data_IF_725394078728
#
_entry.id   IF_725394078728
#
_cell.length_a   1.000
_cell.length_b   1.000
_cell.length_c   1.000
_cell.angle_alpha   90.00
_cell.angle_beta   90.00
_cell.angle_gamma   90.00
#
_symmetry.space_group_name_H-M   'P 1'
#
loop_
_entity.id
_entity.type
_entity.pdbx_description
1 polymer ?
#
# COMPACT_ATOMS: atom_id res chain seq x y z
N UNK A 1 -1.11 -2.70 -16.29
CA UNK A 1 -1.84 -2.96 -15.04
C UNK A 1 -3.59 -2.45 -14.72
N UNK A 2 -4.86 -2.75 -14.68
CA UNK A 2 -5.79 -2.03 -14.80
C UNK A 2 -5.99 -1.90 -13.01
N UNK A 3 -6.94 -0.93 -13.57
CA UNK A 3 -7.36 -0.45 -12.23
C UNK A 3 -9.09 -1.86 -11.23
N UNK A 4 -9.46 -2.77 -12.38
CA UNK A 4 -9.64 -3.80 -11.95
C UNK A 4 -8.71 -4.55 -11.11
N UNK A 5 -7.53 -4.72 -11.26
CA UNK A 5 -6.66 -5.75 -10.83
C UNK A 5 -6.32 -5.47 -9.63
N UNK A 6 -5.96 -3.80 -9.19
CA UNK A 6 -5.66 -3.19 -8.13
C UNK A 6 -6.77 -3.22 -6.72
N UNK A 7 -8.33 -3.35 -7.86
CA UNK A 7 -9.42 -3.12 -6.91
C UNK A 7 -9.69 -4.72 -6.18
N UNK A 8 -9.01 -5.53 -7.10
CA UNK A 8 -9.62 -7.24 -6.35
C UNK A 8 -8.22 -7.67 -5.48
N UNK A 9 -6.79 -6.76 -5.67
CA UNK A 9 -6.37 -6.84 -4.32
C UNK A 9 -6.80 -6.10 -3.10
N UNK A 10 -7.06 -5.68 -3.08
CA UNK A 10 -7.94 -4.06 -2.26
C UNK A 10 -9.21 -5.15 -1.04
N UNK A 11 -9.55 -5.72 -2.32
CA UNK A 11 -10.74 -6.70 -1.90
C UNK A 11 -10.53 -7.69 -1.30
N UNK A 12 -8.91 -8.56 -1.47
CA UNK A 12 -8.34 -9.72 -1.23
C UNK A 12 -7.86 -9.23 0.09
N UNK A 13 -7.86 -8.25 0.93
CA UNK A 13 -7.18 -8.06 2.09
C UNK A 13 -7.81 -8.74 2.96
N UNK A 14 -7.14 -9.61 3.77
CA UNK A 14 -7.18 -10.69 4.77
C UNK A 14 -7.58 -11.93 4.72
N UNK A 15 -7.53 -12.16 3.24
CA UNK A 15 -7.58 -13.41 2.64
C UNK A 15 -6.45 -13.94 2.36
N UNK A 16 -6.05 -15.39 2.55
CA UNK A 16 -4.56 -16.29 2.62
C UNK A 16 -3.98 -15.94 1.17
N UNK A 17 -2.94 -15.97 1.14
CA UNK A 17 -1.98 -16.34 -0.34
C UNK A 17 -3.01 -17.16 -1.19
N UNK A 18 -2.92 -18.73 -0.60
CA UNK A 18 -3.48 -19.89 -1.07
C UNK A 18 -5.00 -19.44 -1.77
N UNK A 19 -5.20 -18.85 -0.84
CA UNK A 19 -7.30 -18.62 -1.45
C UNK A 19 -6.99 -17.15 -2.50
N UNK A 20 -6.51 -16.95 -2.64
CA UNK A 20 -6.10 -15.49 -3.53
C UNK A 20 -5.33 -15.95 -4.96
N UNK A 21 -4.44 -17.08 -4.70
CA UNK A 21 -3.66 -17.92 -5.73
C UNK A 21 -4.90 -18.74 -6.68
N UNK A 22 -5.85 -19.51 -5.84
CA UNK A 22 -6.95 -20.15 -6.47
C UNK A 22 -7.82 -19.32 -7.04
N UNK A 23 -8.37 -18.33 -6.64
CA UNK A 23 -9.31 -17.21 -7.31
C UNK A 23 -8.37 -16.61 -8.42
N UNK A 24 -7.10 -16.52 -8.83
CA UNK A 24 -6.56 -16.26 -9.91
C UNK A 24 -6.28 -14.38 -10.01
N UNK A 25 -6.71 -14.06 -8.30
CA UNK A 25 -5.97 -12.83 -7.70
C UNK A 25 -4.81 -12.11 -7.85
N UNK A 26 -3.83 -13.06 -7.23
CA UNK A 26 -2.47 -12.93 -7.35
C UNK A 26 -1.86 -13.99 -8.13
N UNK A 27 -0.56 -13.36 -8.70
CA UNK A 27 0.35 -14.81 -9.51
C UNK A 27 0.68 -15.90 -8.56
N UNK A 28 0.47 -16.80 -8.71
CA UNK A 28 1.00 -18.26 -8.45
C UNK A 28 2.29 -18.23 -8.18
N UNK A 29 3.14 -17.33 -7.35
CA UNK A 29 5.10 -17.06 -7.64
C UNK A 29 5.15 -16.86 -5.97
N UNK A 30 6.19 -17.73 -5.18
CA UNK A 30 6.77 -17.63 -4.28
C UNK A 30 6.73 -15.98 -3.54
N UNK A 31 6.41 -16.12 -2.43
CA UNK A 31 6.36 -14.95 -1.46
C UNK A 31 7.88 -14.78 -1.00
N UNK A 32 8.60 -14.27 -1.08
CA UNK A 32 9.95 -13.38 -0.26
C UNK A 32 10.15 -12.89 0.76
N UNK A 33 10.85 -13.17 2.18
CA UNK A 33 10.87 -12.43 3.20
C UNK A 33 11.46 -10.89 3.00
N UNK A 34 10.84 -10.01 3.55
CA UNK A 34 10.86 -8.77 3.49
C UNK A 34 12.53 -8.40 3.80
N UNK A 35 12.85 -9.23 4.80
CA UNK A 35 14.37 -8.61 5.23
C UNK A 35 14.75 -10.43 5.21
N UNK A 36 15.93 -10.61 5.18
CA UNK A 36 16.73 -11.75 5.51
C UNK A 36 17.07 -11.57 7.24
N UNK A 37 16.50 -13.14 7.40
CA UNK A 37 16.37 -13.37 9.00
C UNK A 37 15.34 -14.57 9.33
N UNK A 38 15.70 -15.28 10.47
CA UNK A 38 14.03 -15.62 11.03
C UNK A 38 13.21 -14.94 11.80
N UNK A 39 13.34 -13.08 12.16
CA UNK A 39 12.26 -12.60 12.75
C UNK A 39 11.78 -11.98 11.71
N UNK A 40 11.80 -12.33 10.76
CA UNK A 40 11.18 -11.48 9.30
C UNK A 40 9.24 -11.94 9.43
N UNK A 41 8.20 -10.70 9.92
CA UNK A 41 6.76 -11.16 10.25
C UNK A 41 6.17 -10.81 8.41
N UNK A 42 7.01 -10.19 8.13
CA UNK A 42 6.38 -9.55 6.68
C UNK A 42 6.85 -10.82 5.46
N UNK A 43 6.29 -11.50 4.27
CA UNK A 43 6.41 -11.75 2.84
C UNK A 43 5.69 -10.68 2.02
N UNK A 44 6.51 -10.76 0.97
CA UNK A 44 6.24 -10.12 -0.58
C UNK A 44 6.16 -10.72 -1.38
N UNK A 45 5.18 -10.11 -2.24
CA UNK A 45 5.52 -10.75 -3.84
C UNK A 45 5.55 -9.15 -4.29
N UNK A 46 5.91 -8.65 -5.75
CA UNK A 46 6.19 -8.00 -6.85
C UNK A 46 5.92 -8.42 -8.02
N UNK A 47 4.54 -8.20 -7.77
CA UNK A 47 3.77 -8.32 -9.26
C UNK A 47 3.85 -7.77 -10.82
N UNK A 48 4.34 -6.65 -10.57
CA UNK A 48 4.70 -5.21 -11.18
C UNK A 48 5.88 -4.18 -10.66
N UNK A 49 6.54 -3.14 -11.52
CA UNK A 49 7.10 -2.78 -11.33
C UNK A 49 6.44 -1.34 -10.31
N UNK A 50 7.21 -1.38 -9.19
CA UNK A 50 5.93 -0.21 -8.37
C UNK A 50 5.22 -0.83 -7.38
N UNK A 51 5.06 -2.32 -7.24
CA UNK A 51 3.84 -2.64 -6.91
C UNK A 51 4.40 -3.45 -5.68
N UNK A 52 4.18 -3.69 -4.25
CA UNK A 52 4.16 -4.49 -3.34
C UNK A 52 3.36 -5.15 -3.01
N UNK A 53 3.21 -6.72 -2.90
CA UNK A 53 1.77 -7.22 -1.87
C UNK A 53 2.41 -8.10 -1.07
N UNK A 54 1.91 -7.39 0.50
CA UNK A 54 2.31 -7.83 1.79
C UNK A 54 1.58 -8.74 2.37
N UNK A 55 2.06 -9.71 3.09
CA UNK A 55 1.48 -10.83 3.53
C UNK A 55 2.26 -11.28 5.08
N UNK A 56 1.20 -11.20 5.92
CA UNK A 56 2.09 -11.71 7.52
C UNK A 56 2.53 -12.80 7.68
N UNK A 57 3.65 -13.38 7.67
CA UNK A 57 4.62 -14.39 7.42
C UNK A 57 3.94 -15.78 8.27
N UNK A 58 3.23 -15.26 9.30
CA UNK A 58 2.62 -16.41 10.32
C UNK A 58 1.23 -16.71 9.47
N UNK A 59 0.46 -16.21 9.24
CA UNK A 59 -1.02 -16.74 8.51
C UNK A 59 -1.23 -16.31 6.64
N UNK A 60 -0.04 -16.23 6.37
CA UNK A 60 -0.04 -15.93 4.97
C UNK A 60 -1.56 -14.90 4.28
N UNK A 61 -1.61 -14.24 5.07
CA UNK A 61 -2.73 -13.12 5.04
C UNK A 61 -2.02 -11.72 3.99
N UNK A 62 -2.92 -11.36 2.99
CA UNK A 62 -2.89 -10.35 2.66
C UNK A 62 -2.61 -9.02 3.37
N UNK A 63 -2.29 -8.41 3.90
CA UNK A 63 -2.37 -7.56 4.88
C UNK A 63 -1.96 -5.93 4.24
N UNK A 64 -1.29 -6.03 3.22
CA UNK A 64 -1.26 -4.66 2.16
C UNK A 64 -0.84 -4.84 1.06
N UNK A 65 -1.34 -3.76 0.52
CA UNK A 65 -1.23 -3.37 -1.10
C UNK A 65 -0.44 -1.83 -1.29
N UNK A 66 0.89 -2.18 -1.25
CA UNK A 66 1.57 -0.86 -1.91
C UNK A 66 2.27 -0.53 -3.10
N UNK A 67 1.94 1.02 -3.64
CA UNK A 67 2.15 1.10 -4.94
C UNK A 67 3.01 2.42 -4.86
N UNK A 68 3.98 2.56 -5.52
CA UNK A 68 4.92 3.64 -6.19
C UNK A 68 4.60 4.32 -6.90
N UNK A 69 4.23 5.89 -6.59
CA UNK A 69 4.18 6.66 -7.49
C UNK A 69 5.19 7.51 -8.20
N UNK A 70 5.81 8.05 -7.44
CA UNK A 70 7.06 8.86 -7.65
C UNK A 70 8.21 8.01 -7.36
N UNK A 71 9.43 8.40 -8.14
CA UNK A 71 10.54 8.07 -7.67
C UNK A 71 11.03 8.04 -6.65
N UNK A 72 11.73 6.82 -5.82
CA UNK A 72 12.18 7.43 -4.56
C UNK A 72 13.69 6.50 -5.14
N UNK A 73 14.72 6.75 -4.68
CA UNK A 73 15.69 6.01 -4.54
C UNK A 73 15.76 4.61 -5.05
N UNK A 74 16.19 4.27 -6.22
CA UNK A 74 16.67 2.89 -6.53
C UNK A 74 14.94 2.09 -6.37
N UNK A 75 14.26 2.49 -6.54
CA UNK A 75 12.70 1.87 -6.61
C UNK A 75 11.85 2.04 -7.72
N UNK A 76 11.56 1.34 -8.64
CA UNK A 76 10.68 0.78 -9.80
C UNK A 76 9.22 2.00 -9.58
N UNK A 77 8.87 3.05 -10.29
CA UNK A 77 7.31 3.75 -10.30
C UNK A 77 6.42 2.79 -11.02
N UNK A 78 5.00 2.77 -10.32
CA UNK A 78 3.93 2.42 -10.69
C UNK A 78 3.62 3.13 -12.51
N UNK A 79 3.15 2.40 -13.54
CA UNK A 79 2.60 3.13 -14.51
C UNK A 79 1.23 2.41 -14.82
N UNK A 80 0.25 1.84 -14.30
CA UNK A 80 -0.76 0.70 -14.73
C UNK A 80 -1.45 2.30 -13.85
N UNK A 81 -3.09 1.86 -14.16
CA UNK A 81 -4.13 2.31 -13.52
C UNK A 81 -4.23 2.33 -12.37
N UNK A 82 -5.05 3.30 -11.56
CA UNK A 82 -5.45 3.24 -10.02
C UNK A 82 -7.46 3.03 -9.83
N UNK A 83 -7.69 2.87 -8.84
CA UNK A 83 -9.47 3.25 -9.06
C UNK A 83 -9.48 4.40 -8.07
N UNK A 84 -10.83 5.05 -8.64
CA UNK A 84 -10.84 5.96 -8.37
C UNK A 84 -11.01 5.98 -6.96
N UNK A 85 -11.31 7.46 -5.85
CA UNK A 85 -10.33 8.62 -6.46
C UNK A 85 -8.77 8.94 -6.71
N UNK A 86 -8.29 7.80 -6.95
CA UNK A 86 -6.98 8.08 -6.88
C UNK A 86 -6.67 8.19 -8.52
N UNK A 87 -5.35 8.97 -8.64
CA UNK A 87 -4.50 9.15 -9.99
C UNK A 87 -3.11 9.20 -9.78
N UNK A 88 -1.81 8.56 -11.01
CA UNK A 88 -0.89 8.25 -10.49
C UNK A 88 0.14 9.87 -10.42
N UNK A 89 -0.71 10.76 -10.73
CA UNK A 89 -0.51 12.27 -10.15
C UNK A 89 -1.60 13.38 -9.45
N UNK A 90 -1.01 13.34 -7.85
CA UNK A 90 -1.81 13.70 -7.10
C UNK A 90 -0.85 14.10 -5.81
N UNK A 91 -1.48 15.83 -5.48
CA UNK A 91 -1.15 16.20 -3.57
C UNK A 91 -1.99 15.92 -3.11
N UNK A 92 -1.42 16.24 -1.80
CA UNK A 92 -1.83 16.25 -0.75
C UNK A 92 -3.45 16.90 -0.93
N UNK A 93 -3.52 18.16 -1.27
CA UNK A 93 -4.84 18.77 -1.38
C UNK A 93 -5.85 18.54 -2.13
N UNK A 94 -5.23 18.18 -3.65
CA UNK A 94 -6.41 17.32 -4.67
C UNK A 94 -7.01 16.13 -3.37
N UNK A 95 -6.02 15.13 -2.91
CA UNK A 95 -6.33 13.93 -1.97
C UNK A 95 -7.26 14.46 -1.03
N UNK A 96 -7.45 15.66 -0.14
CA UNK A 96 -8.44 16.10 0.82
C UNK A 96 -9.86 16.36 0.15
N UNK A 97 -9.53 17.61 -1.28
CA UNK A 97 -10.75 17.60 -1.59
C UNK A 97 -11.40 16.53 -2.03
N UNK A 98 -10.71 15.31 -2.77
CA UNK A 98 -11.60 13.98 -2.91
C UNK A 98 -12.69 13.17 -2.03
N UNK A 99 -11.50 13.13 -1.23
CA UNK A 99 -11.52 11.97 0.13
C UNK A 99 -11.94 12.59 1.89
N UNK A 100 -11.83 13.85 1.56
CA UNK A 100 -12.71 14.91 2.83
C UNK A 100 -11.33 15.12 3.78
N UNK A 101 -11.70 15.06 5.25
CA UNK A 101 -10.40 15.10 6.20
C UNK A 101 -10.00 13.80 6.53
N UNK A 102 -8.90 13.55 6.67
CA UNK A 102 -8.42 12.59 6.78
C UNK A 102 -8.22 11.79 8.21
N UNK A 103 -8.48 10.12 8.71
CA UNK A 103 -8.51 10.12 10.11
C UNK A 103 -6.96 10.14 11.17
N UNK A 104 -6.27 10.20 10.73
CA UNK A 104 -4.73 10.68 10.74
C UNK A 104 -4.07 11.33 9.88
N UNK A 105 -3.23 12.33 10.58
CA UNK A 105 -2.24 13.21 9.41
C UNK A 105 -1.10 13.10 10.06
N UNK A 106 0.28 12.49 9.38
CA UNK A 106 1.10 12.77 10.13
C UNK A 106 2.27 14.03 8.84
N UNK A 107 2.92 15.30 9.65
CA UNK A 107 3.89 15.82 9.61
C UNK A 107 5.03 15.16 9.15
N UNK A 108 5.67 15.66 8.53
CA UNK A 108 7.39 15.59 7.58
C UNK A 108 8.53 15.33 8.76
N UNK A 109 9.10 14.22 8.80
CA UNK A 109 9.63 13.57 9.60
C UNK A 109 11.28 13.57 9.03
N UNK A 110 12.36 14.15 9.79
CA UNK A 110 13.34 14.01 10.02
C UNK A 110 13.82 13.02 10.09
N UNK A 111 14.45 12.02 8.71
CA UNK A 111 14.72 10.57 9.09
C UNK A 111 16.60 10.49 10.45
N UNK A 112 16.48 9.43 11.33
CA UNK A 112 17.53 9.56 12.01
C UNK A 112 19.05 9.36 11.08
N UNK A 113 20.20 9.61 11.29
CA UNK A 113 21.60 9.65 11.03
C UNK A 113 21.35 10.45 9.26
N UNK A 114 20.87 11.73 9.39
CA UNK A 114 21.46 12.16 8.41
C UNK A 114 20.81 11.97 6.85
N UNK A 115 19.59 10.60 6.91
CA UNK A 115 19.21 10.29 5.81
C UNK A 115 18.10 10.85 5.07
N UNK A 116 18.18 12.38 5.13
CA UNK A 116 17.26 13.63 4.82
C UNK A 116 15.57 13.51 5.46
N UNK A 117 15.09 13.71 5.13
CA UNK A 117 13.50 14.25 5.59
C UNK A 117 12.49 13.06 4.22
N UNK A 118 11.43 12.45 5.52
CA UNK A 118 10.61 11.96 4.23
C UNK A 118 9.47 12.87 4.82
N UNK A 119 8.70 13.10 4.09
CA UNK A 119 7.38 13.97 3.79
C UNK A 119 6.42 13.35 5.04
N UNK A 120 5.19 13.87 4.76
CA UNK A 120 3.73 13.41 5.55
C UNK A 120 3.16 12.41 5.14
N UNK A 121 2.21 11.93 5.82
CA UNK A 121 0.93 11.02 5.43
C UNK A 121 -0.43 11.72 6.07
N UNK A 122 -1.37 11.12 5.20
CA UNK A 122 -2.75 11.35 5.59
C UNK A 122 -3.19 9.66 5.43
N UNK A 123 -4.27 9.27 6.22
CA UNK A 123 -4.75 7.97 6.64
C UNK A 123 -6.27 8.05 6.25
N UNK A 124 -6.94 7.49 5.45
CA UNK A 124 -8.31 7.53 5.40
C UNK A 124 -8.80 6.23 5.91
N UNK A 125 -10.16 5.93 6.27
CA UNK A 125 -10.80 4.43 6.42
C UNK A 125 -11.18 4.39 4.61
N UNK A 126 -11.20 2.99 4.10
CA UNK A 126 -11.97 2.60 3.41
C UNK A 126 -13.42 2.79 3.41
N UNK A 127 -14.24 2.83 2.42
CA UNK A 127 -15.94 3.11 2.40
C UNK A 127 -16.30 1.38 3.02
N UNK A 128 -17.38 1.02 3.42
CA UNK A 128 -17.53 -0.22 3.69
C UNK A 128 -17.81 -0.88 2.95
N UNK A 129 -18.61 -0.34 1.68
CA UNK A 129 -18.77 -0.86 0.33
C UNK A 129 -17.63 -1.32 0.00
N UNK A 130 -16.28 -0.91 0.07
CA UNK A 130 -14.96 -0.80 -0.20
C UNK A 130 -14.13 -2.43 0.36
N UNK A 131 -14.38 -2.07 1.56
CA UNK A 131 -14.08 -3.31 2.79
C UNK A 131 -14.04 -2.27 3.76
N UNK A 132 -14.89 -2.98 4.95
CA UNK A 132 -14.72 -2.69 6.39
C UNK A 132 -13.93 -2.48 6.81
N UNK A 133 -12.60 -3.36 6.98
CA UNK A 133 -11.79 -3.22 7.99
C UNK A 133 -10.48 -2.90 7.01
N UNK A 134 -10.55 -2.08 6.50
CA UNK A 134 -9.02 -1.88 6.11
C UNK A 134 -8.89 0.26 5.88
N UNK A 135 -7.98 0.65 5.45
CA UNK A 135 -7.41 2.23 5.23
C UNK A 135 -6.65 2.02 3.96
N UNK A 136 -6.57 3.63 3.36
CA UNK A 136 -5.69 3.96 2.60
C UNK A 136 -4.49 5.02 3.37
N UNK A 137 -3.27 4.59 3.19
CA UNK A 137 -2.05 5.84 3.21
C UNK A 137 -1.54 6.34 1.90
N UNK A 138 -1.84 7.81 2.06
CA UNK A 138 -0.94 8.40 1.31
C UNK A 138 0.25 8.71 1.76
N UNK A 139 1.58 8.41 0.91
CA UNK A 139 2.34 8.98 1.68
C UNK A 139 2.90 10.75 0.61
N UNK A 140 3.69 11.59 1.28
CA UNK A 140 3.85 12.69 0.60
C UNK A 140 5.11 12.76 0.39
N UNK A 141 5.91 13.64 -0.48
CA UNK A 141 7.21 14.29 -0.41
C UNK A 141 6.93 15.57 -0.24
N UNK A 142 8.50 16.12 0.13
CA UNK A 142 8.52 17.48 1.07
C UNK A 142 7.42 18.68 0.15
N UNK A 143 7.15 18.03 -1.04
CA UNK A 143 6.54 19.12 -1.60
C UNK A 143 5.15 18.53 -1.78
N UNK A 144 4.72 17.77 -0.96
CA UNK A 144 3.55 17.16 -0.84
C UNK A 144 2.71 16.88 -1.75
N UNK A 145 3.56 16.24 -2.94
CA UNK A 145 3.18 15.45 -3.91
C UNK A 145 3.10 13.91 -3.13
N UNK A 146 2.44 12.96 -3.70
CA UNK A 146 1.97 11.82 -3.73
C UNK A 146 3.73 10.83 -4.13
N UNK A 147 4.15 10.29 -3.55
CA UNK A 147 4.78 9.44 -3.63
C UNK A 147 4.30 7.79 -3.68
N UNK A 148 3.56 7.71 -2.71
CA UNK A 148 3.10 5.98 -2.22
C UNK A 148 1.72 5.97 -2.16
N UNK A 149 1.12 5.16 -2.11
CA UNK A 149 -0.13 4.52 -2.06
C UNK A 149 -0.31 3.09 -1.25
N UNK A 150 -0.65 3.11 -0.08
CA UNK A 150 -0.91 1.37 0.57
C UNK A 150 -2.19 1.51 0.97
N UNK A 151 -2.69 0.44 0.50
CA UNK A 151 -4.15 -0.35 1.01
C UNK A 151 -3.50 -1.19 1.93
N UNK A 152 -4.42 -0.81 3.32
CA UNK A 152 -3.86 -1.83 4.55
C UNK A 152 -4.89 -2.41 5.48
N UNK A 153 -5.07 -3.79 5.85
CA UNK A 153 -5.94 -4.26 7.03
C UNK A 153 -5.27 -2.85 8.52
N UNK A 154 -6.75 -2.64 9.11
CA UNK A 154 -6.99 -1.74 10.17
C UNK A 154 -6.27 -3.10 11.44
N UNK A 155 -6.70 -3.65 11.13
CA UNK A 155 -6.84 -4.85 12.44
C UNK A 155 -6.20 -5.90 11.72
N UNK A 156 -4.84 -6.31 12.47
CA UNK A 156 -4.24 -7.35 11.36
C UNK A 156 -4.42 -8.83 12.33
N UNK A 157 -5.42 -9.27 13.15
CA UNK A 157 -5.71 -9.89 14.04
C UNK A 157 -4.49 -10.78 14.39
N UNK A 158 -3.35 -10.17 14.72
CA UNK A 158 -2.06 -10.80 15.11
C UNK A 158 -1.44 -9.03 15.65
N UNK A 159 -1.31 -8.81 17.14
CA UNK A 159 0.23 -8.07 17.81
C UNK A 159 1.26 -8.59 18.32
#
# INVERSE_FOLDING_TARGET
>A
MSTITIQQWINGLGRTYEQLVAAGVVPNSPLIPLFEGSDNDDLIQRPAPGVELWFGAKNRCLEQVMIALLPTVGQPVYTGSLPSPFSLEMDQKSVRNALGEPMASQGPVTLPGGRGKRGGSDTYRLSAETHLNAKVTLGYLENLAVNNISFSLIDKGHD
#
